data_IF_953850637950
#
_entry.id   IF_953850637950
#
_cell.length_a   1.000
_cell.length_b   1.000
_cell.length_c   1.000
_cell.angle_alpha   90.00
_cell.angle_beta   90.00
_cell.angle_gamma   90.00
#
_symmetry.space_group_name_H-M   'P 1'
#
loop_
_entity.id
_entity.type
_entity.pdbx_description
1 polymer ?
#
# COMPACT_ATOMS: atom_id res chain seq x y z
N UNK A 1 -8.69 75.76 5.86
CA UNK A 1 -7.41 76.30 5.58
C UNK A 1 -6.31 75.80 6.57
N UNK A 2 -5.18 75.58 6.35
CA UNK A 2 -3.90 75.20 6.46
C UNK A 2 -3.45 75.86 7.64
N UNK A 3 -2.84 74.13 8.78
CA UNK A 3 -2.10 74.28 10.01
C UNK A 3 -1.12 73.49 9.47
N UNK A 4 0.33 73.80 9.46
CA UNK A 4 1.01 74.46 10.20
C UNK A 4 1.79 73.08 10.94
N UNK A 5 2.94 72.79 10.84
CA UNK A 5 4.27 72.52 10.98
C UNK A 5 4.75 72.16 12.62
N UNK A 6 5.32 71.04 12.69
CA UNK A 6 6.44 70.77 13.28
C UNK A 6 6.70 70.20 14.79
N UNK A 7 7.29 69.50 15.17
CA UNK A 7 8.43 68.54 16.32
C UNK A 7 7.50 68.53 17.71
N UNK A 8 8.56 67.70 18.02
CA UNK A 8 8.85 67.81 19.58
C UNK A 8 8.93 66.02 19.65
N UNK A 9 10.10 65.92 20.10
CA UNK A 9 10.80 64.18 20.67
C UNK A 9 10.97 64.69 22.27
N UNK A 10 10.62 63.52 23.07
CA UNK A 10 11.18 63.21 24.40
C UNK A 10 10.53 61.62 25.05
N UNK A 11 11.32 60.88 24.72
CA UNK A 11 11.32 59.92 26.19
C UNK A 11 10.25 59.69 27.30
N UNK A 12 10.50 58.11 26.97
CA UNK A 12 10.46 57.57 28.43
C UNK A 12 9.38 56.72 28.35
N UNK A 13 9.43 55.38 28.76
CA UNK A 13 8.65 54.12 29.44
C UNK A 13 9.11 52.65 28.65
N UNK A 14 9.60 52.00 29.68
CA UNK A 14 10.07 50.92 29.22
C UNK A 14 8.79 50.09 29.78
N UNK A 15 8.02 49.16 28.98
CA UNK A 15 7.11 48.35 29.94
C UNK A 15 7.66 46.43 28.82
N UNK A 16 8.11 46.08 29.37
CA UNK A 16 7.75 44.36 28.37
C UNK A 16 6.86 44.25 29.08
N UNK A 17 5.92 43.47 28.04
CA UNK A 17 5.47 42.31 28.08
C UNK A 17 5.03 41.57 27.13
N UNK A 18 5.97 40.30 27.46
CA UNK A 18 5.86 39.08 25.92
C UNK A 18 4.38 38.88 25.80
N UNK A 19 4.51 38.68 24.61
CA UNK A 19 3.36 37.03 23.67
C UNK A 19 4.17 36.90 22.23
N UNK A 20 5.37 36.64 22.68
CA UNK A 20 5.71 35.35 21.63
C UNK A 20 4.58 34.27 21.12
N UNK A 21 3.45 34.83 20.30
CA UNK A 21 2.42 33.67 19.56
C UNK A 21 3.48 32.96 18.39
N UNK A 22 4.01 31.36 19.56
CA UNK A 22 4.30 30.87 18.68
C UNK A 22 2.94 29.99 18.44
N UNK A 23 3.28 30.18 16.60
CA UNK A 23 2.43 29.20 15.83
C UNK A 23 2.68 28.51 16.03
N UNK A 24 1.84 27.12 16.66
CA UNK A 24 2.52 26.19 16.62
C UNK A 24 2.14 25.63 15.16
N UNK A 25 2.75 25.29 14.41
CA UNK A 25 2.61 24.95 12.73
C UNK A 25 2.19 23.24 13.52
N UNK A 26 0.86 23.20 13.15
CA UNK A 26 0.43 21.74 12.71
C UNK A 26 0.67 21.32 11.42
N UNK A 27 2.02 20.62 11.62
CA UNK A 27 2.07 20.36 10.13
C UNK A 27 1.61 19.39 9.69
N UNK A 28 0.12 18.95 9.63
CA UNK A 28 -0.76 17.82 9.00
C UNK A 28 0.16 17.80 7.93
N UNK A 29 0.81 16.68 8.28
CA UNK A 29 1.38 15.67 7.15
C UNK A 29 0.74 15.63 5.58
N UNK A 30 0.73 16.76 4.90
CA UNK A 30 0.47 16.12 3.39
C UNK A 30 0.60 14.63 3.15
N UNK A 31 -0.37 13.74 3.01
CA UNK A 31 0.06 12.74 2.36
C UNK A 31 0.66 12.43 0.82
N UNK A 32 1.83 11.98 0.67
CA UNK A 32 2.66 12.23 -0.44
C UNK A 32 1.59 10.79 -1.41
N UNK A 33 0.70 11.47 -2.49
CA UNK A 33 0.46 10.35 -3.48
C UNK A 33 0.62 8.85 -3.89
N UNK A 34 2.03 9.42 -3.89
CA UNK A 34 3.44 8.45 -4.52
C UNK A 34 3.85 7.64 -3.14
N UNK A 35 3.56 7.85 -2.26
CA UNK A 35 4.02 6.83 -1.10
C UNK A 35 3.17 5.39 -1.02
N UNK A 36 4.08 4.62 -0.64
CA UNK A 36 3.60 3.08 -0.80
C UNK A 36 1.98 3.27 0.45
N UNK A 37 0.60 2.04 -0.02
CA UNK A 37 0.00 2.11 1.08
C UNK A 37 0.44 1.36 2.50
N UNK A 38 1.15 1.52 2.55
CA UNK A 38 2.14 0.43 3.96
C UNK A 38 2.94 1.65 4.49
N UNK A 39 3.40 3.02 4.38
CA UNK A 39 4.38 3.99 4.82
C UNK A 39 4.20 3.36 6.53
N UNK A 40 5.20 3.44 7.20
CA UNK A 40 5.36 3.25 8.50
C UNK A 40 4.65 3.95 9.45
N UNK A 41 3.25 3.23 9.91
CA UNK A 41 3.05 3.44 10.92
C UNK A 41 3.43 2.45 12.28
N UNK A 42 2.96 3.35 13.51
CA UNK A 42 3.15 2.60 14.74
C UNK A 42 2.34 1.35 14.47
N UNK A 43 2.42 0.34 14.35
CA UNK A 43 2.75 -1.13 14.30
C UNK A 43 1.61 -1.53 15.21
N UNK A 44 0.50 -2.12 14.97
CA UNK A 44 -0.45 -2.74 16.13
C UNK A 44 0.15 -3.97 16.56
N UNK A 45 0.29 -4.91 17.96
CA UNK A 45 1.26 -6.32 17.93
C UNK A 45 0.68 -7.18 17.03
N UNK A 46 -0.36 -7.35 16.36
CA UNK A 46 -1.33 -8.03 15.51
C UNK A 46 -0.34 -7.74 14.14
N UNK A 47 -0.51 -6.57 13.88
CA UNK A 47 0.48 -6.32 12.43
C UNK A 47 2.08 -6.47 12.59
N UNK A 48 2.37 -6.26 13.83
CA UNK A 48 3.85 -6.44 13.77
C UNK A 48 4.08 -8.61 13.58
N UNK A 49 3.01 -9.22 14.45
CA UNK A 49 3.14 -10.56 14.31
C UNK A 49 2.65 -11.11 12.32
N UNK A 50 1.42 -10.64 11.98
CA UNK A 50 1.68 -10.43 10.78
C UNK A 50 2.92 -10.20 10.01
N UNK A 51 3.57 -9.11 10.07
CA UNK A 51 5.04 -8.44 9.10
C UNK A 51 5.77 -9.56 9.49
N UNK A 52 6.42 -9.87 10.46
CA UNK A 52 6.93 -10.94 11.06
C UNK A 52 6.77 -12.53 10.41
N UNK A 53 6.08 -12.67 10.47
CA UNK A 53 4.86 -13.93 9.86
C UNK A 53 5.13 -14.41 8.37
N UNK A 54 5.57 -12.62 7.14
CA UNK A 54 5.68 -12.50 5.90
C UNK A 54 7.18 -12.54 6.05
N UNK A 55 8.18 -12.30 6.99
CA UNK A 55 9.44 -12.43 6.50
C UNK A 55 10.34 -13.08 5.40
N UNK A 56 10.02 -14.68 6.16
CA UNK A 56 10.45 -15.73 5.33
C UNK A 56 10.32 -15.22 3.56
N UNK A 57 8.92 -15.57 4.05
CA UNK A 57 8.32 -15.31 2.14
C UNK A 57 8.74 -14.11 1.22
N UNK A 58 9.06 -12.94 2.31
CA UNK A 58 9.80 -11.67 1.20
C UNK A 58 11.02 -12.06 1.03
N UNK A 59 11.69 -12.77 2.03
CA UNK A 59 13.60 -12.70 1.61
C UNK A 59 13.37 -13.87 0.61
N UNK A 60 12.38 -15.06 0.53
CA UNK A 60 12.41 -15.99 -0.69
C UNK A 60 12.29 -15.46 -2.14
N UNK A 61 10.88 -14.54 -2.27
CA UNK A 61 11.14 -14.05 -3.05
C UNK A 61 12.15 -12.44 -3.75
N UNK A 62 12.75 -12.14 -2.76
CA UNK A 62 13.89 -11.12 -3.14
C UNK A 62 14.84 -11.59 -3.66
N UNK A 63 15.19 -12.99 -2.87
CA UNK A 63 16.19 -14.02 -3.52
C UNK A 63 15.95 -14.21 -4.61
N UNK A 64 15.17 -14.76 -4.99
CA UNK A 64 14.49 -14.92 -6.19
C UNK A 64 15.30 -13.99 -7.62
N UNK A 65 14.57 -12.74 -6.98
CA UNK A 65 14.42 -11.44 -8.15
C UNK A 65 15.88 -10.96 -8.06
N UNK A 66 16.48 -11.55 -7.14
CA UNK A 66 18.02 -11.43 -7.27
C UNK A 66 18.62 -12.47 -7.83
N UNK A 67 18.68 -13.61 -7.93
CA UNK A 67 18.90 -14.91 -8.42
C UNK A 67 18.88 -15.13 -9.80
N UNK A 68 19.28 -15.87 -10.32
CA UNK A 68 19.82 -16.38 -12.03
C UNK A 68 18.53 -17.72 -11.90
N UNK A 69 18.42 -18.22 -10.53
CA UNK A 69 17.88 -19.44 -10.35
C UNK A 69 16.57 -19.55 -10.42
N UNK A 70 15.64 -20.12 -11.78
CA UNK A 70 14.60 -20.45 -12.25
C UNK A 70 13.89 -21.61 -11.43
N UNK A 71 14.41 -22.28 -10.72
CA UNK A 71 13.47 -23.54 -9.88
C UNK A 71 12.81 -23.80 -9.23
N UNK A 72 11.58 -24.05 -9.22
CA UNK A 72 10.66 -24.56 -8.26
C UNK A 72 9.81 -23.21 -8.05
N UNK A 73 8.67 -23.29 -7.13
CA UNK A 73 7.76 -22.58 -6.36
C UNK A 73 7.99 -21.64 -5.25
N UNK A 74 7.71 -20.70 -5.22
CA UNK A 74 7.65 -20.16 -3.30
C UNK A 74 5.87 -20.30 -3.18
N UNK A 75 6.14 -20.60 -2.24
CA UNK A 75 4.94 -20.92 -2.04
C UNK A 75 4.79 -20.47 -0.21
N UNK A 76 3.71 -19.14 0.48
CA UNK A 76 3.17 -18.75 1.47
C UNK A 76 1.93 -18.28 1.46
N UNK A 77 1.78 -18.31 3.40
CA UNK A 77 0.50 -18.08 3.82
C UNK A 77 0.79 -16.65 4.22
N UNK A 78 0.30 -15.58 3.33
CA UNK A 78 0.28 -14.57 3.69
C UNK A 78 -1.26 -14.01 4.28
N UNK A 79 -0.88 -12.96 5.67
CA UNK A 79 -1.91 -12.60 6.59
C UNK A 79 -1.72 -11.02 6.37
N UNK A 80 -2.30 -10.48 6.11
CA UNK A 80 -2.36 -8.98 6.25
C UNK A 80 -3.90 -8.61 7.25
N UNK A 81 -3.39 -7.66 7.35
CA UNK A 81 -4.84 -6.18 8.04
C UNK A 81 -4.40 -5.32 7.35
N UNK A 82 -5.80 -4.49 6.83
CA UNK A 82 -5.84 -3.62 6.48
C UNK A 82 -7.13 -2.93 7.36
N UNK A 83 -6.18 -1.23 7.55
CA UNK A 83 -6.64 -0.62 8.52
C UNK A 83 -8.00 0.19 7.97
N UNK A 84 -9.20 0.70 8.08
CA UNK A 84 -9.75 1.80 7.81
C UNK A 84 -9.80 2.97 6.56
N UNK A 85 -8.55 3.77 7.26
CA UNK A 85 -7.68 4.61 6.33
C UNK A 85 -7.23 4.44 4.94
N UNK A 86 -5.99 2.56 5.13
CA UNK A 86 -6.03 2.75 4.23
C UNK A 86 -6.76 1.78 3.19
N UNK A 87 -7.97 1.33 3.48
CA UNK A 87 -8.72 0.48 2.67
C UNK A 87 -10.12 1.78 1.82
N UNK A 88 -10.31 3.13 2.77
CA UNK A 88 -11.01 4.07 2.66
C UNK A 88 -9.84 4.86 1.34
N UNK A 89 -8.76 4.76 1.36
CA UNK A 89 -7.59 5.62 0.13
C UNK A 89 -7.87 5.21 -0.70
N UNK A 90 -8.09 3.04 -0.73
CA UNK A 90 -8.12 2.46 -1.62
C UNK A 90 -9.07 1.81 -2.12
N UNK A 91 -10.56 2.03 -1.73
CA UNK A 91 -11.47 2.15 -2.55
C UNK A 91 -12.13 3.14 -3.26
N UNK A 92 -11.78 4.42 -2.19
CA UNK A 92 -11.86 5.91 -2.87
C UNK A 92 -11.03 6.37 -4.52
N UNK A 93 -10.07 5.70 -4.46
CA UNK A 93 -10.07 5.55 -5.95
C UNK A 93 -11.03 5.02 -6.82
N UNK A 94 -11.31 3.83 -6.65
CA UNK A 94 -12.55 2.67 -6.73
C UNK A 94 -14.14 4.11 -6.83
N UNK A 95 -13.91 4.88 -6.06
CA UNK A 95 -15.63 5.54 -6.37
C UNK A 95 -16.20 4.74 -5.15
N UNK A 96 -15.84 4.25 -4.62
CA UNK A 96 -16.83 3.22 -3.47
C UNK A 96 -15.94 3.90 -2.13
N UNK A 97 -17.62 3.95 -1.41
CA UNK A 97 -17.27 3.72 0.21
C UNK A 97 -16.51 2.73 0.77
N UNK A 98 -15.82 2.85 1.88
CA UNK A 98 -15.51 1.96 2.82
C UNK A 98 -16.36 1.94 4.40
N UNK A 99 -17.31 1.84 4.28
CA UNK A 99 -18.25 1.53 5.98
C UNK A 99 -17.48 0.94 7.27
N UNK A 100 -16.40 0.16 6.50
CA UNK A 100 -16.20 -0.49 8.00
C UNK A 100 -14.86 -0.38 9.03
N UNK A 101 -14.45 -0.57 9.68
CA UNK A 101 -13.01 -0.10 10.67
C UNK A 101 -11.95 -1.04 9.69
N UNK A 102 -12.27 -2.19 9.42
CA UNK A 102 -10.35 -2.53 8.51
C UNK A 102 -11.02 -3.73 7.95
N UNK A 103 -10.23 -4.58 7.93
CA UNK A 103 -10.22 -6.28 7.03
C UNK A 103 -9.07 -6.88 7.09
N UNK A 104 -9.12 -8.17 8.08
CA UNK A 104 -8.08 -9.21 7.88
C UNK A 104 -8.04 -9.74 6.56
N UNK A 105 -7.28 -9.76 5.46
CA UNK A 105 -7.12 -10.50 4.31
C UNK A 105 -6.05 -11.58 4.45
N UNK A 106 -6.48 -12.46 4.55
CA UNK A 106 -5.55 -13.81 3.91
C UNK A 106 -5.58 -14.70 2.47
N UNK A 107 -4.31 -14.81 2.27
CA UNK A 107 -4.34 -15.75 1.26
C UNK A 107 -3.06 -16.85 0.89
N UNK A 108 -3.14 -17.88 0.01
CA UNK A 108 -1.88 -18.79 -0.05
C UNK A 108 -1.29 -17.79 -1.75
N UNK A 109 -0.11 -17.32 -1.15
CA UNK A 109 0.73 -16.70 -2.28
C UNK A 109 1.62 -18.15 -2.90
N UNK A 110 1.37 -17.85 -4.36
CA UNK A 110 1.85 -19.01 -5.15
C UNK A 110 2.68 -18.62 -6.20
N UNK A 111 4.16 -18.01 -6.29
CA UNK A 111 5.17 -17.24 -7.53
C UNK A 111 5.93 -18.57 -7.71
N UNK A 112 5.94 -18.54 -9.18
CA UNK A 112 6.95 -19.37 -9.91
C UNK A 112 8.51 -18.54 -9.73
N UNK A 113 9.23 -19.26 -9.55
CA UNK A 113 10.52 -18.28 -9.24
C UNK A 113 10.82 -17.96 -10.59
N UNK A 114 10.60 -18.65 -11.75
CA UNK A 114 11.08 -18.41 -13.39
C UNK A 114 10.35 -17.22 -13.77
N UNK A 115 9.09 -16.66 -13.07
CA UNK A 115 8.71 -15.32 -13.61
C UNK A 115 9.07 -14.50 -12.66
N UNK A 116 9.69 -14.55 -11.84
CA UNK A 116 10.43 -13.37 -11.21
C UNK A 116 11.78 -13.40 -11.40
N UNK A 117 12.42 -14.29 -11.99
CA UNK A 117 13.74 -14.07 -12.68
C UNK A 117 13.31 -13.28 -13.78
N UNK A 118 12.40 -13.85 -15.17
CA UNK A 118 12.28 -13.52 -16.04
C UNK A 118 11.79 -11.18 -15.56
N UNK A 119 11.29 -11.28 -15.59
CA UNK A 119 10.73 -9.55 -14.25
C UNK A 119 12.04 -9.14 -14.34
N UNK A 120 12.64 -9.41 -14.27
CA UNK A 120 14.23 -8.90 -13.75
C UNK A 120 15.29 -9.05 -14.62
N UNK A 121 15.43 -10.09 -15.63
CA UNK A 121 16.23 -10.30 -16.61
C UNK A 121 15.83 -9.60 -18.07
N UNK A 122 14.78 -9.84 -18.53
CA UNK A 122 14.19 -9.83 -19.83
C UNK A 122 14.16 -7.66 -19.90
N UNK A 123 14.32 -7.73 -21.20
CA UNK A 123 14.43 -6.48 -21.61
C UNK A 123 12.87 -5.44 -20.90
N UNK A 124 11.94 -6.88 -21.68
CA UNK A 124 10.45 -6.21 -21.84
C UNK A 124 9.84 -7.69 -21.46
N UNK A 125 8.93 -7.91 -20.40
CA UNK A 125 8.34 -9.24 -20.29
C UNK A 125 6.81 -9.19 -19.68
N UNK A 126 5.52 -9.44 -20.13
CA UNK A 126 4.39 -9.52 -19.12
C UNK A 126 4.06 -10.63 -18.40
N UNK A 127 3.91 -11.07 -17.32
CA UNK A 127 3.89 -11.90 -16.16
C UNK A 127 2.35 -11.98 -15.98
N UNK A 128 1.53 -13.04 -16.16
CA UNK A 128 0.46 -13.46 -15.97
C UNK A 128 0.89 -14.30 -14.81
N UNK A 129 0.67 -13.84 -13.40
CA UNK A 129 0.29 -14.79 -12.21
C UNK A 129 -0.35 -15.68 -11.71
N UNK A 130 -0.50 -16.60 -10.97
CA UNK A 130 -1.50 -17.71 -10.56
C UNK A 130 -2.62 -17.16 -10.39
N UNK A 131 -3.43 -17.32 -10.44
CA UNK A 131 -5.11 -17.49 -9.38
C UNK A 131 -4.55 -17.57 -8.34
N UNK A 132 -4.79 -16.21 -7.34
CA UNK A 132 -4.94 -16.69 -5.77
C UNK A 132 -6.31 -15.64 -5.28
N UNK A 133 -7.18 -17.15 -4.95
CA UNK A 133 -8.05 -16.54 -3.65
C UNK A 133 -7.98 -16.08 -2.58
N UNK A 134 -8.19 -14.48 -2.35
CA UNK A 134 -7.98 -13.87 -1.05
C UNK A 134 -9.19 -14.04 -0.04
N UNK A 135 -9.44 -14.39 1.20
CA UNK A 135 -9.97 -14.93 1.87
C UNK A 135 -10.14 -13.61 3.06
N UNK A 136 -11.23 -12.68 2.68
CA UNK A 136 -11.14 -11.26 3.89
C UNK A 136 -12.30 -11.20 4.68
N UNK A 137 -11.97 -10.88 6.34
CA UNK A 137 -12.87 -10.89 7.46
C UNK A 137 -12.91 -9.30 7.90
N UNK A 138 -14.43 -8.90 8.05
CA UNK A 138 -14.69 -7.53 8.70
C UNK A 138 -15.30 -8.02 10.16
N UNK A 139 -14.56 -7.22 11.00
CA UNK A 139 -15.15 -7.38 12.51
C UNK A 139 -15.87 -5.99 12.10
N UNK A 140 -17.32 -6.37 12.86
CA UNK A 140 -18.63 -5.50 13.06
C UNK A 140 -18.92 -5.24 14.39
N UNK A 141 -19.26 -4.35 14.88
CA UNK A 141 -19.59 -4.37 16.42
C UNK A 141 -20.92 -4.88 16.56
N UNK A 142 -21.64 -4.55 15.39
CA UNK A 142 -23.27 -4.65 15.46
C UNK A 142 -23.94 -6.24 14.56
N UNK A 143 -22.51 -6.54 13.78
CA UNK A 143 -23.02 -7.91 13.32
C UNK A 143 -22.23 -9.06 13.34
N UNK A 144 -21.21 -9.08 14.60
CA UNK A 144 -19.80 -9.71 14.21
C UNK A 144 -18.94 -9.72 13.73
N UNK A 145 -17.55 -10.73 13.22
CA UNK A 145 -17.21 -10.93 11.94
C UNK A 145 -17.88 -11.69 10.65
N UNK A 146 -17.80 -10.78 9.57
CA UNK A 146 -18.45 -11.43 8.38
C UNK A 146 -16.88 -11.30 7.67
N UNK A 147 -17.39 -12.62 6.83
CA UNK A 147 -16.18 -13.31 6.01
C UNK A 147 -16.87 -12.87 4.17
N UNK A 148 -15.81 -12.59 3.59
CA UNK A 148 -15.54 -12.49 2.28
C UNK A 148 -14.72 -12.87 1.64
N UNK A 149 -14.74 -12.93 0.07
CA UNK A 149 -13.63 -14.04 -0.72
C UNK A 149 -13.49 -13.29 -2.57
N UNK A 150 -12.38 -13.07 -3.08
CA UNK A 150 -12.36 -12.78 -4.30
C UNK A 150 -11.04 -13.89 -4.79
N UNK A 151 -11.21 -13.88 -6.34
CA UNK A 151 -9.81 -13.86 -7.00
C UNK A 151 -9.09 -13.14 -7.42
N UNK A 152 -7.98 -13.18 -7.80
CA UNK A 152 -7.36 -12.45 -8.16
C UNK A 152 -6.30 -13.15 -9.36
N UNK A 153 -6.09 -12.36 -10.76
CA UNK A 153 -4.89 -13.26 -11.50
C UNK A 153 -4.31 -12.20 -11.86
N UNK A 154 -3.48 -11.88 -11.12
CA UNK A 154 -3.00 -10.60 -11.49
C UNK A 154 -1.62 -10.73 -13.06
N UNK A 155 -1.57 -9.19 -13.62
CA UNK A 155 -0.40 -9.49 -14.82
C UNK A 155 0.03 -8.01 -14.95
N UNK A 156 1.49 -8.33 -14.69
CA UNK A 156 2.43 -7.29 -14.65
C UNK A 156 3.32 -7.42 -15.69
N UNK A 157 3.53 -6.01 -16.15
CA UNK A 157 4.37 -5.75 -17.88
C UNK A 157 5.71 -4.89 -16.69
N UNK A 158 6.87 -5.76 -17.17
CA UNK A 158 8.03 -5.41 -16.76
C UNK A 158 8.99 -5.13 -17.76
N UNK A 159 9.94 -3.78 -17.72
CA UNK A 159 10.83 -3.45 -18.72
C UNK A 159 12.13 -2.91 -17.43
N UNK A 160 12.88 -3.67 -18.16
CA UNK A 160 14.35 -3.65 -17.68
C UNK A 160 14.81 -3.69 -16.17
N UNK A 161 13.84 -4.87 -15.55
CA UNK A 161 13.26 -4.63 -14.11
C UNK A 161 12.25 -4.03 -13.08
N UNK A 162 11.65 -3.10 -14.11
CA UNK A 162 10.54 -2.46 -13.33
C UNK A 162 9.21 -2.47 -14.10
N UNK A 163 8.33 -2.78 -13.03
CA UNK A 163 6.90 -2.59 -13.27
C UNK A 163 6.34 -1.34 -14.15
N UNK A 164 5.72 -1.57 -15.23
CA UNK A 164 5.45 -0.03 -15.65
C UNK A 164 4.15 -0.50 -16.48
N UNK A 165 3.27 -1.54 -16.04
CA UNK A 165 1.62 -1.70 -15.99
C UNK A 165 1.44 -2.88 -15.53
N UNK A 166 0.13 -2.41 -14.52
CA UNK A 166 -0.07 -4.19 -13.72
C UNK A 166 -1.82 -3.71 -13.89
N UNK A 167 -2.51 -4.80 -14.40
CA UNK A 167 -3.85 -5.38 -13.75
C UNK A 167 -3.86 -6.66 -12.69
N UNK A 168 -4.85 -6.29 -11.85
CA UNK A 168 -5.69 -7.17 -10.64
C UNK A 168 -6.36 -8.13 -11.12
N UNK A 169 -6.81 -8.18 -12.84
CA UNK A 169 -7.42 -9.03 -13.09
C UNK A 169 -8.57 -9.71 -11.95
N UNK A 170 -9.52 -9.07 -11.51
CA UNK A 170 -10.61 -9.54 -10.45
C UNK A 170 -11.36 -10.51 -11.17
N UNK A 171 -11.20 -12.06 -10.25
CA UNK A 171 -12.31 -12.83 -10.15
C UNK A 171 -13.83 -13.31 -9.86
N UNK A 172 -13.96 -14.02 -9.60
CA UNK A 172 -15.52 -14.88 -8.78
C UNK A 172 -15.18 -13.82 -7.42
N UNK A 173 -16.46 -13.19 -6.72
CA UNK A 173 -16.36 -12.35 -5.46
C UNK A 173 -17.85 -13.39 -5.10
N UNK A 174 -17.46 -13.59 -3.49
CA UNK A 174 -17.90 -14.59 -2.35
C UNK A 174 -18.39 -14.04 -1.27
N UNK A 175 -19.74 -13.27 -1.19
CA UNK A 175 -19.60 -11.80 -0.31
C UNK A 175 -21.04 -11.99 0.45
N UNK A 176 -21.39 -11.11 1.68
CA UNK A 176 -23.16 -10.81 1.70
C UNK A 176 -23.36 -9.75 0.49
N UNK A 177 -24.42 -9.80 0.45
CA UNK A 177 -25.07 -9.28 -0.20
C UNK A 177 -24.56 -7.64 -0.67
N UNK A 178 -24.70 -6.69 0.26
CA UNK A 178 -24.05 -5.56 0.58
C UNK A 178 -22.49 -5.35 0.00
N UNK A 179 -21.92 -6.42 0.54
CA UNK A 179 -20.16 -6.10 0.38
C UNK A 179 -20.38 -6.69 -1.15
N UNK A 180 -20.76 -7.86 -1.53
CA UNK A 180 -20.85 -8.14 -2.98
C UNK A 180 -21.29 -7.12 -4.12
N UNK A 181 -22.52 -6.05 -3.70
CA UNK A 181 -22.70 -5.41 -4.23
C UNK A 181 -21.62 -4.03 -4.57
N UNK A 182 -20.69 -3.36 -3.46
CA UNK A 182 -19.90 -2.70 -3.35
C UNK A 182 -18.62 -3.26 -4.51
N UNK A 183 -18.24 -4.50 -3.71
CA UNK A 183 -16.94 -4.84 -4.30
C UNK A 183 -17.43 -4.92 -6.00
N UNK A 184 -18.10 -5.76 -6.16
CA UNK A 184 -18.85 -5.69 -8.05
C UNK A 184 -18.87 -4.86 -8.89
N UNK A 185 -19.21 -3.66 -8.13
CA UNK A 185 -18.89 -2.09 -8.99
C UNK A 185 -17.01 -2.40 -9.05
N UNK A 186 -16.69 -1.81 -8.06
CA UNK A 186 -15.21 -1.54 -7.52
C UNK A 186 -14.44 -2.56 -8.48
N UNK A 187 -14.61 -3.97 -8.50
CA UNK A 187 -13.95 -4.62 -9.57
C UNK A 187 -14.22 -4.74 -11.08
N UNK A 188 -15.41 -4.42 -11.43
CA UNK A 188 -15.74 -4.30 -12.95
C UNK A 188 -15.08 -2.84 -13.24
N UNK A 189 -15.04 -1.30 -12.42
CA UNK A 189 -14.37 -0.59 -13.03
C UNK A 189 -12.97 -0.72 -12.63
N UNK A 190 -12.12 -1.46 -12.01
CA UNK A 190 -10.93 -1.74 -12.19
C UNK A 190 -10.71 -2.96 -13.58
N UNK A 191 -11.26 -3.42 -13.88
CA UNK A 191 -10.82 -4.83 -14.81
C UNK A 191 -11.61 -3.85 -16.02
N UNK A 192 -11.95 -2.99 -16.28
CA UNK A 192 -12.10 -2.23 -17.49
C UNK A 192 -11.87 -0.71 -17.64
N UNK A 193 -11.46 -0.20 -16.64
CA UNK A 193 -10.59 1.08 -16.50
C UNK A 193 -9.18 0.82 -15.65
N UNK A 194 -8.92 -0.25 -15.16
CA UNK A 194 -7.18 -0.11 -14.48
C UNK A 194 -7.11 0.73 -13.81
N UNK A 195 -8.33 1.00 -12.84
CA UNK A 195 -7.94 1.98 -11.82
C UNK A 195 -6.98 2.16 -10.77
N UNK A 196 -6.47 0.69 -10.55
CA UNK A 196 -5.39 0.21 -9.43
C UNK A 196 -4.48 0.33 -10.30
N UNK A 197 -3.93 0.12 -12.12
CA UNK A 197 -2.73 -0.18 -12.34
C UNK A 197 -1.67 0.75 -11.70
N UNK A 198 -1.49 1.72 -11.08
CA UNK A 198 -0.26 3.18 -10.81
C UNK A 198 -0.57 2.37 -9.38
N UNK A 199 -1.14 2.33 -8.50
CA UNK A 199 -1.38 1.85 -7.38
C UNK A 199 -0.60 0.05 -7.51
N UNK A 200 -0.48 -0.40 -8.07
CA UNK A 200 0.24 -1.72 -8.12
C UNK A 200 1.35 -1.93 -8.26
N UNK A 201 1.80 -0.67 -9.88
CA UNK A 201 3.34 -0.38 -10.02
C UNK A 201 3.86 0.12 -9.05
N UNK A 202 3.27 1.16 -8.19
CA UNK A 202 3.80 1.63 -7.29
C UNK A 202 4.20 0.99 -6.16
N UNK A 203 3.27 -0.23 -5.50
CA UNK A 203 3.60 -1.52 -4.83
C UNK A 203 4.75 -2.22 -5.27
N UNK A 204 4.55 -2.83 -6.11
CA UNK A 204 5.41 -3.49 -7.31
C UNK A 204 6.70 -2.93 -6.67
N UNK A 205 7.21 -1.80 -7.82
CA UNK A 205 8.53 -1.42 -7.44
C UNK A 205 8.46 -0.93 -5.89
N UNK A 206 7.91 -0.57 -4.86
CA UNK A 206 8.40 -0.52 -3.69
C UNK A 206 8.71 -1.75 -3.09
N UNK A 207 8.52 -3.17 -3.05
CA UNK A 207 8.79 -4.59 -3.36
C UNK A 207 9.85 -4.27 -3.78
N UNK A 208 10.31 -4.71 -5.11
CA UNK A 208 12.09 -5.36 -5.58
C UNK A 208 13.06 -4.10 -5.16
N UNK A 209 12.19 -3.22 -4.70
CA UNK A 209 13.52 -1.82 -4.51
C UNK A 209 13.70 -2.07 -3.17
N UNK A 210 13.41 -1.21 -2.46
CA UNK A 210 13.18 -0.65 -0.92
C UNK A 210 12.67 -1.47 -0.01
N UNK A 211 11.92 -2.50 -0.53
CA UNK A 211 11.78 -3.24 0.99
C UNK A 211 12.23 -4.72 0.66
N UNK A 212 12.99 -5.03 -0.80
CA UNK A 212 13.84 -6.03 -0.84
C UNK A 212 14.99 -5.61 0.24
N UNK A 213 15.45 -4.54 -0.30
CA UNK A 213 16.91 -4.16 0.83
C UNK A 213 16.56 -4.10 2.30
N UNK A 214 15.63 -3.97 2.76
CA UNK A 214 15.26 -4.09 4.00
C UNK A 214 15.46 -5.33 4.66
N UNK A 215 16.11 -6.70 3.39
CA UNK A 215 16.10 -7.79 3.56
C UNK A 215 17.54 -8.72 3.26
N UNK A 216 18.00 -7.26 2.73
CA UNK A 216 19.13 -8.02 2.07
C UNK A 216 20.49 -8.43 2.80
N UNK A 217 20.73 -8.52 3.85
CA UNK A 217 21.57 -9.23 4.60
C UNK A 217 21.15 -10.95 4.69
N UNK A 218 20.09 -10.65 4.59
CA UNK A 218 19.27 -12.57 4.64
C UNK A 218 19.15 -13.11 3.06
N UNK A 219 18.99 -12.16 1.96
CA UNK A 219 18.76 -12.97 0.94
C UNK A 219 20.21 -13.07 0.39
N UNK A 220 21.07 -11.98 0.44
CA UNK A 220 22.08 -12.16 -0.22
C UNK A 220 23.07 -13.22 0.96
N UNK A 221 23.30 -13.30 1.50
CA UNK A 221 23.94 -14.44 2.79
C UNK A 221 23.93 -15.95 1.91
N UNK A 222 23.18 -15.96 1.34
CA UNK A 222 22.84 -17.32 1.07
C UNK A 222 23.21 -18.04 -0.60
N UNK A 223 24.82 -17.11 -0.82
CA UNK A 223 25.34 -17.28 -2.28
C UNK A 223 26.61 -17.99 -1.40
#
# INVERSE_FOLDING_TARGET
>A
MAATKKRGALRTGLLVLGMAMAVAANSAVAADPDKSIDADVNLTPQETAEKEARKACKVDICKALHSKDASGDIACHVIKSWRKEQLVKLVGKLKVTWPYDGAQCAMQLSVKRDDLVRAMTEPKVEIEFQKHTVTCTIASEKKGATDFKFDLTPKVTFENGKATKARANWGKIEAPTLIKSAMWTATAADNTVNLLSSTIVTEVNDFVSRRCDEVKDQWAAQH
#
